data_IF_111393937255
#
_entry.id   IF_111393937255
#
_cell.length_a   1.000
_cell.length_b   1.000
_cell.length_c   1.000
_cell.angle_alpha   90.00
_cell.angle_beta   90.00
_cell.angle_gamma   90.00
#
_symmetry.space_group_name_H-M   'P 1'
#
loop_
_entity.id
_entity.type
_entity.pdbx_description
1 polymer ?
#
# COMPACT_ATOMS: atom_id res chain seq x y z
N UNK A 1 -10.32 13.56 -15.14
CA UNK A 1 -9.42 14.41 -14.66
C UNK A 1 -7.86 14.06 -15.19
N UNK A 2 -6.82 14.92 -14.90
CA UNK A 2 -5.50 14.57 -15.31
C UNK A 2 -5.07 14.07 -13.76
N UNK A 3 -4.05 13.65 -13.79
CA UNK A 3 -3.21 12.39 -12.27
C UNK A 3 -2.98 13.71 -11.82
N UNK A 4 -2.95 14.03 -10.16
CA UNK A 4 -2.91 15.17 -9.30
C UNK A 4 -2.26 14.05 -8.18
N UNK A 5 -0.50 15.41 -8.18
CA UNK A 5 -0.39 15.12 -7.41
C UNK A 5 -0.27 16.23 -6.17
N UNK A 6 -0.59 15.20 -4.72
CA UNK A 6 -1.22 16.28 -3.76
C UNK A 6 0.35 16.74 -3.15
N UNK A 7 0.48 17.49 -2.54
CA UNK A 7 1.91 18.36 -1.67
C UNK A 7 1.99 17.74 -0.07
N UNK A 8 3.19 17.24 -0.44
CA UNK A 8 3.32 16.50 1.16
C UNK A 8 4.30 17.81 2.02
N UNK A 9 3.60 17.99 2.99
CA UNK A 9 4.07 18.71 4.50
C UNK A 9 6.11 18.18 4.52
N UNK A 10 6.81 19.12 3.90
CA UNK A 10 8.12 18.58 3.44
C UNK A 10 9.00 18.27 4.74
N UNK A 11 8.63 17.50 5.78
CA UNK A 11 9.45 16.73 6.51
C UNK A 11 9.78 15.98 6.10
N UNK A 12 9.40 15.04 5.56
CA UNK A 12 10.04 13.73 4.71
C UNK A 12 10.54 13.47 3.51
N UNK A 13 10.87 12.96 2.94
CA UNK A 13 10.93 12.76 1.58
C UNK A 13 9.80 12.25 0.81
N UNK A 14 10.06 12.96 -0.84
CA UNK A 14 8.86 13.09 -1.44
C UNK A 14 8.58 11.47 -1.70
N UNK A 15 9.98 10.60 -2.04
CA UNK A 15 9.45 9.08 -1.81
C UNK A 15 10.11 8.33 -0.83
N UNK A 16 9.38 7.47 -0.39
CA UNK A 16 9.80 6.25 0.64
C UNK A 16 9.15 5.14 0.08
N UNK A 17 10.01 3.79 0.19
CA UNK A 17 9.83 2.56 0.18
C UNK A 17 9.48 2.31 1.82
N UNK A 18 9.53 0.93 1.91
CA UNK A 18 9.43 0.14 2.94
C UNK A 18 10.41 0.28 3.89
N UNK A 19 12.05 0.23 3.59
CA UNK A 19 13.11 0.06 3.81
C UNK A 19 13.16 1.51 4.51
N UNK A 20 12.90 2.44 4.17
CA UNK A 20 13.46 4.29 4.60
C UNK A 20 11.97 4.31 5.42
N UNK A 21 10.59 3.58 5.44
CA UNK A 21 9.81 3.69 6.38
C UNK A 21 10.02 3.39 7.77
N UNK A 22 10.80 1.49 7.53
CA UNK A 22 11.23 1.14 9.14
C UNK A 22 12.32 1.96 9.57
N UNK A 23 13.62 2.99 8.66
CA UNK A 23 13.94 3.47 9.60
C UNK A 23 13.75 4.70 10.14
N UNK A 24 12.11 5.21 9.39
CA UNK A 24 11.57 6.45 9.78
C UNK A 24 11.07 6.51 11.05
N UNK A 25 10.90 4.97 10.99
CA UNK A 25 9.94 4.09 12.59
C UNK A 25 11.31 4.46 13.57
N UNK A 26 12.01 3.72 13.32
CA UNK A 26 13.21 3.96 14.23
C UNK A 26 13.94 5.31 15.02
N UNK A 27 14.11 6.00 13.88
CA UNK A 27 13.85 7.67 14.06
C UNK A 27 13.36 8.12 14.98
N UNK A 28 11.73 8.09 14.77
CA UNK A 28 11.38 9.22 15.45
C UNK A 28 10.35 7.72 16.56
N UNK A 29 11.09 7.10 17.21
CA UNK A 29 10.57 6.01 18.14
C UNK A 29 10.11 6.52 19.11
N UNK A 30 10.59 7.42 19.96
CA UNK A 30 10.09 8.09 21.20
C UNK A 30 8.77 9.19 21.06
N UNK A 31 8.89 10.11 19.92
CA UNK A 31 7.83 10.55 19.27
C UNK A 31 6.71 9.89 18.97
N UNK A 32 6.62 8.78 18.42
CA UNK A 32 5.80 7.56 17.52
C UNK A 32 5.01 7.30 19.14
N UNK A 33 5.76 6.58 20.13
CA UNK A 33 5.37 5.80 21.47
C UNK A 33 5.02 7.03 22.33
N UNK A 34 5.36 8.26 22.51
CA UNK A 34 4.34 9.46 23.26
C UNK A 34 3.63 9.73 22.13
N UNK A 35 3.29 9.70 21.25
CA UNK A 35 2.25 9.68 20.32
C UNK A 35 1.86 11.15 20.07
N UNK A 36 3.48 12.20 20.29
CA UNK A 36 3.78 13.51 20.02
C UNK A 36 3.88 13.98 18.59
N UNK A 37 4.14 13.27 17.87
CA UNK A 37 4.17 13.17 16.47
C UNK A 37 3.06 14.33 16.03
N UNK A 38 3.42 15.98 15.94
CA UNK A 38 2.11 16.61 15.28
C UNK A 38 1.76 16.82 13.94
N UNK A 39 0.76 16.58 13.00
CA UNK A 39 0.85 17.57 12.22
C UNK A 39 1.24 17.19 10.85
N UNK A 40 1.39 16.03 10.52
CA UNK A 40 1.58 14.59 9.48
C UNK A 40 1.01 13.65 8.41
N UNK A 41 0.02 13.86 8.17
CA UNK A 41 -0.28 12.84 6.87
C UNK A 41 0.22 12.09 6.33
N UNK A 42 1.16 12.18 6.29
CA UNK A 42 2.25 11.52 5.12
C UNK A 42 3.75 11.50 6.28
N UNK A 43 4.61 10.26 6.00
CA UNK A 43 4.18 9.07 5.27
C UNK A 43 2.48 8.61 5.97
N UNK A 44 1.58 8.34 5.12
CA UNK A 44 0.18 7.87 5.30
C UNK A 44 0.37 6.22 4.74
N UNK A 45 0.04 5.22 5.06
CA UNK A 45 0.05 3.80 4.93
C UNK A 45 -1.23 3.37 5.01
N UNK A 46 -1.10 2.17 4.01
CA UNK A 46 -2.54 1.23 3.94
C UNK A 46 -2.36 -0.37 4.74
N UNK A 47 -2.86 -0.73 5.13
CA UNK A 47 -2.63 -2.34 5.73
C UNK A 47 -3.99 -3.09 5.47
N UNK A 48 -3.77 -4.45 5.59
CA UNK A 48 -5.29 -5.25 5.17
C UNK A 48 -5.25 -5.73 7.24
N UNK A 49 -6.52 -5.36 7.39
CA UNK A 49 -7.50 -5.82 8.29
C UNK A 49 -7.76 -7.12 8.30
N UNK A 50 -8.33 -7.25 6.72
CA UNK A 50 -9.05 -8.79 6.58
C UNK A 50 -9.93 -8.38 5.04
N UNK A 51 -10.68 -9.49 4.46
CA UNK A 51 -11.38 -9.60 3.59
C UNK A 51 -11.86 -8.13 3.09
N UNK A 52 -12.16 -7.66 1.82
CA UNK A 52 -12.82 -6.36 1.77
C UNK A 52 -12.40 -5.16 3.03
N UNK A 53 -11.31 -5.31 3.50
CA UNK A 53 -10.81 -4.28 4.49
C UNK A 53 -9.54 -4.18 4.55
N UNK A 54 -9.30 -2.76 4.34
CA UNK A 54 -8.12 -2.38 4.84
C UNK A 54 -8.31 -1.29 5.33
N UNK A 55 -7.32 -0.50 6.07
CA UNK A 55 -7.44 -0.09 7.03
C UNK A 55 -6.00 0.95 6.71
N UNK A 56 -6.18 2.28 7.09
CA UNK A 56 -5.23 3.05 7.21
C UNK A 56 -4.38 4.14 8.46
N UNK A 57 -3.21 4.31 8.41
CA UNK A 57 -2.50 4.87 9.47
C UNK A 57 -1.86 5.85 9.19
N UNK A 58 -1.75 7.35 9.01
CA UNK A 58 -0.78 8.09 9.42
C UNK A 58 0.38 8.20 10.28
N UNK A 59 1.44 8.65 10.23
CA UNK A 59 2.63 8.69 10.52
C UNK A 59 2.72 8.97 12.44
N UNK A 60 3.09 8.21 12.91
CA UNK A 60 2.84 8.58 14.36
C UNK A 60 2.01 7.24 14.42
N UNK A 61 1.02 6.63 14.61
CA UNK A 61 0.11 5.95 14.47
C UNK A 61 0.51 4.59 14.25
N UNK A 62 1.77 4.05 13.96
CA UNK A 62 1.99 3.02 13.16
C UNK A 62 3.70 2.49 13.60
N UNK A 63 4.20 1.29 13.99
CA UNK A 63 5.83 1.40 13.38
C UNK A 63 5.79 -0.06 13.16
N UNK A 64 7.74 -0.22 12.81
CA UNK A 64 7.44 -1.61 11.97
C UNK A 64 9.09 -2.64 13.33
N UNK A 65 8.38 -3.70 13.87
CA UNK A 65 9.39 -4.58 14.97
C UNK A 65 10.17 -4.55 14.25
N UNK A 66 10.99 -5.76 14.85
CA UNK A 66 12.35 -6.12 14.51
C UNK A 66 12.49 -7.20 13.26
N UNK A 67 11.65 -8.04 13.51
CA UNK A 67 10.80 -8.83 11.85
C UNK A 67 10.02 -7.77 11.00
N UNK A 68 10.35 -6.31 10.98
CA UNK A 68 9.78 -5.94 9.46
C UNK A 68 8.19 -6.35 9.25
N UNK A 69 7.67 -6.87 10.62
CA UNK A 69 6.28 -6.75 10.87
C UNK A 69 5.85 -5.35 11.48
N UNK A 70 4.66 -4.67 10.93
CA UNK A 70 4.08 -3.64 11.04
C UNK A 70 2.81 -3.90 11.84
N UNK A 71 2.70 -2.90 12.82
CA UNK A 71 1.84 -2.76 13.89
C UNK A 71 1.40 -1.10 13.97
N UNK A 72 0.02 -1.23 13.97
CA UNK A 72 -0.82 -0.56 14.06
C UNK A 72 -1.54 -0.15 15.45
N UNK A 73 -1.29 1.09 15.82
CA UNK A 73 -2.49 1.75 17.16
C UNK A 73 -4.14 1.93 16.95
N UNK A 74 -4.76 1.03 17.46
CA UNK A 74 -6.41 1.61 17.64
C UNK A 74 -6.44 1.75 18.74
N UNK A 75 -7.88 2.21 19.08
CA UNK A 75 -8.48 2.75 20.19
C UNK A 75 -9.69 2.28 20.41
N UNK A 76 -10.52 1.67 19.20
CA UNK A 76 -11.54 0.99 19.50
C UNK A 76 -11.70 -0.75 20.31
N UNK A 77 -12.16 -0.52 21.22
CA UNK A 77 -12.47 -2.12 22.29
C UNK A 77 -12.01 -3.22 21.14
N UNK A 78 -12.88 -3.28 20.02
CA UNK A 78 -12.46 -4.89 19.31
C UNK A 78 -11.35 -5.56 19.04
N UNK A 79 -9.86 -4.43 19.53
CA UNK A 79 -8.72 -4.59 19.38
C UNK A 79 -8.46 -4.90 20.65
N UNK A 80 -8.63 -5.63 21.55
CA UNK A 80 -8.67 -5.63 22.93
C UNK A 80 -7.56 -7.00 22.85
N UNK A 81 -8.47 -7.86 22.37
CA UNK A 81 -7.97 -9.45 22.85
C UNK A 81 -6.62 -9.37 21.50
N UNK A 82 -6.10 -8.75 20.34
CA UNK A 82 -5.32 -8.49 19.11
C UNK A 82 -3.95 -7.71 19.92
N UNK A 83 -4.23 -7.28 21.06
CA UNK A 83 -3.53 -6.35 21.30
C UNK A 83 -2.48 -7.22 22.15
N UNK A 84 -0.92 -6.57 21.40
CA UNK A 84 0.52 -6.89 22.16
C UNK A 84 1.38 -6.06 22.96
N UNK A 85 1.31 -6.30 23.85
CA UNK A 85 1.95 -5.48 24.75
C UNK A 85 3.42 -5.73 24.89
N UNK A 86 3.81 -6.71 24.50
CA UNK A 86 5.09 -7.29 24.37
C UNK A 86 6.06 -6.70 23.65
N UNK A 87 5.58 -6.81 22.11
CA UNK A 87 6.28 -5.97 21.31
C UNK A 87 6.19 -4.26 21.52
N UNK A 88 5.51 -3.59 21.79
CA UNK A 88 6.03 -2.57 22.23
C UNK A 88 6.89 -1.90 23.30
N UNK A 89 6.62 -3.10 24.52
CA UNK A 89 7.92 -2.84 25.54
C UNK A 89 9.74 -3.07 25.08
N UNK A 90 9.17 -4.12 23.85
CA UNK A 90 10.43 -4.76 23.11
C UNK A 90 10.70 -3.48 22.31
N UNK A 91 10.03 -2.56 21.11
CA UNK A 91 10.08 -1.63 20.27
C UNK A 91 10.34 0.12 20.79
N UNK A 92 9.86 0.20 22.13
CA UNK A 92 9.85 1.12 22.83
C UNK A 92 10.61 1.34 24.11
N UNK A 93 10.63 0.52 24.01
CA UNK A 93 11.91 0.14 25.81
C UNK A 93 10.67 0.52 27.02
N UNK A 94 9.32 0.90 26.69
CA UNK A 94 8.28 1.41 28.15
C UNK A 94 7.04 1.29 27.52
N UNK A 95 5.87 0.74 28.43
CA UNK A 95 4.78 0.72 27.40
C UNK A 95 3.88 1.56 26.75
N UNK A 96 4.11 2.64 26.48
CA UNK A 96 3.41 3.64 25.96
C UNK A 96 1.89 4.03 26.29
N UNK A 97 2.20 4.29 27.43
CA UNK A 97 0.58 4.37 28.19
C UNK A 97 -0.54 5.48 27.45
N UNK A 98 -1.61 5.32 27.21
CA UNK A 98 -2.80 6.29 26.49
C UNK A 98 -2.62 5.99 25.00
N UNK A 99 -1.31 5.06 24.34
CA UNK A 99 -1.55 4.61 23.01
C UNK A 99 -2.21 4.09 22.37
N UNK A 100 -3.44 3.17 23.09
CA UNK A 100 -4.36 2.36 22.90
C UNK A 100 -4.13 0.73 22.80
N UNK A 101 -4.51 0.01 21.59
CA UNK A 101 -4.24 -1.40 21.47
C UNK A 101 -3.33 -1.40 20.55
N UNK A 102 -2.49 -2.15 20.42
CA UNK A 102 -1.46 -2.17 19.12
C UNK A 102 -1.44 -3.62 18.84
N UNK A 103 -1.84 -3.57 17.63
CA UNK A 103 -2.09 -5.12 16.44
C UNK A 103 -1.49 -5.25 15.53
N UNK A 104 -0.60 -6.04 15.14
CA UNK A 104 -0.20 -6.97 14.08
C UNK A 104 -1.06 -6.54 12.54
N UNK A 105 -0.41 -6.05 11.47
CA UNK A 105 -1.19 -6.50 10.53
C UNK A 105 -0.22 -5.89 9.19
N UNK A 106 -0.85 -6.77 7.92
CA UNK A 106 -0.39 -6.76 6.72
C UNK A 106 0.49 -5.42 6.01
N UNK A 107 1.50 -5.15 5.84
CA UNK A 107 1.65 -3.90 5.11
C UNK A 107 1.58 -3.85 4.10
N UNK A 108 0.19 -3.04 3.42
CA UNK A 108 -0.71 -3.31 2.35
C UNK A 108 -0.01 -1.41 1.02
N UNK A 109 0.94 -0.96 1.67
CA UNK A 109 1.26 0.22 0.51
C UNK A 109 1.42 1.60 1.30
N UNK A 110 2.17 2.20 0.78
CA UNK A 110 2.27 3.80 0.85
C UNK A 110 1.49 4.47 0.35
N UNK A 111 0.84 5.83 0.54
CA UNK A 111 -0.15 6.46 -0.01
C UNK A 111 1.67 7.24 -0.58
N UNK A 112 0.96 7.30 -1.96
CA UNK A 112 1.84 8.17 -2.78
C UNK A 112 1.59 9.66 -3.33
N UNK A 113 1.07 10.21 -2.59
CA UNK A 113 0.45 11.47 -2.76
C UNK A 113 -0.08 11.59 -4.60
N UNK A 114 -0.34 10.99 -5.06
CA UNK A 114 -0.96 10.91 -6.36
C UNK A 114 -2.65 10.48 -6.35
N UNK A 115 -3.19 11.38 -6.99
CA UNK A 115 -4.78 10.89 -7.40
C UNK A 115 -4.91 10.01 -9.02
N UNK A 116 -5.37 9.25 -8.94
CA UNK A 116 -6.05 8.58 -10.21
C UNK A 116 -6.48 9.56 -11.04
N UNK A 117 -6.99 9.41 -12.33
CA UNK A 117 -7.82 10.24 -13.15
C UNK A 117 -8.59 10.35 -13.11
N UNK A 118 -9.70 9.09 -11.83
CA UNK A 118 -10.89 9.36 -11.11
C UNK A 118 -11.12 10.16 -10.04
N UNK A 119 -10.04 10.43 -9.77
CA UNK A 119 -9.61 11.30 -8.28
C UNK A 119 -9.41 10.58 -7.18
N UNK A 120 -9.08 9.24 -7.59
CA UNK A 120 -8.80 8.19 -6.42
C UNK A 120 -7.24 8.17 -5.94
N UNK A 121 -7.14 8.10 -4.87
CA UNK A 121 -5.75 8.23 -4.00
C UNK A 121 -5.36 6.84 -4.22
N UNK A 122 -3.95 6.69 -5.09
CA UNK A 122 -3.11 5.96 -5.36
C UNK A 122 -1.96 5.57 -4.00
N UNK A 123 -2.08 4.18 -3.85
CA UNK A 123 -1.35 3.51 -2.88
C UNK A 123 -0.56 2.79 -3.72
N UNK A 124 1.13 2.49 -3.50
CA UNK A 124 2.27 1.59 -3.76
C UNK A 124 1.21 -0.01 -3.76
N UNK A 125 1.56 -1.00 -4.65
CA UNK A 125 0.69 -1.83 -4.62
C UNK A 125 -0.66 -2.01 -5.36
N UNK A 126 -1.25 -1.22 -5.68
CA UNK A 126 -2.26 -0.60 -6.67
C UNK A 126 -2.00 -0.86 -7.81
N UNK A 127 -3.21 -1.66 -8.67
CA UNK A 127 -3.10 -2.10 -10.01
C UNK A 127 -3.75 -1.33 -10.81
N UNK A 128 -3.11 -0.52 -11.76
CA UNK A 128 -3.75 0.86 -12.46
C UNK A 128 -3.82 1.13 -14.14
N UNK A 129 -4.57 0.99 -14.56
CA UNK A 129 -5.17 0.93 -16.29
C UNK A 129 -3.86 2.38 -16.50
N UNK A 130 -3.28 2.40 -17.30
CA UNK A 130 -2.67 3.29 -17.56
C UNK A 130 -2.43 3.50 -19.79
N UNK A 131 -3.57 4.42 -19.89
CA UNK A 131 -3.45 4.78 -21.20
C UNK A 131 -3.16 6.33 -21.62
N UNK A 132 -2.25 6.31 -22.54
CA UNK A 132 -1.76 7.71 -23.60
C UNK A 132 -3.25 7.97 -23.82
N UNK A 133 -3.80 9.21 -24.09
CA UNK A 133 -4.94 10.40 -24.70
C UNK A 133 -4.83 9.51 -26.11
N UNK A 134 -3.74 9.82 -27.15
CA UNK A 134 -3.65 9.04 -28.15
C UNK A 134 -4.14 7.52 -28.43
N UNK A 135 -4.39 6.90 -27.21
CA UNK A 135 -5.54 5.58 -27.53
C UNK A 135 -4.49 4.27 -27.41
N UNK A 136 -2.98 4.82 -27.06
CA UNK A 136 -2.28 3.63 -26.51
C UNK A 136 -2.77 3.15 -25.17
N UNK A 137 -2.62 1.92 -25.14
CA UNK A 137 -2.87 0.77 -23.93
C UNK A 137 -2.00 0.53 -23.11
N UNK A 138 -0.70 0.77 -22.02
CA UNK A 138 0.21 0.33 -21.81
C UNK A 138 -0.54 -1.12 -21.01
N UNK A 139 -1.67 -1.34 -20.83
CA UNK A 139 -2.08 -1.88 -19.81
C UNK A 139 -2.03 -1.43 -18.63
N UNK A 140 -2.54 -2.89 -17.75
CA UNK A 140 -3.00 -2.86 -16.16
C UNK A 140 -1.20 -2.80 -15.78
N UNK A 141 -0.70 -1.89 -14.65
CA UNK A 141 0.26 -2.33 -14.29
C UNK A 141 0.40 -1.96 -12.98
N UNK A 142 1.00 -3.39 -11.74
CA UNK A 142 1.24 -2.63 -10.60
C UNK A 142 1.90 -1.23 -10.10
N UNK A 143 1.60 -0.16 -9.08
CA UNK A 143 2.55 0.67 -8.83
C UNK A 143 3.84 0.34 -7.43
N UNK A 144 4.69 0.53 -7.41
CA UNK A 144 5.43 0.50 -6.75
C UNK A 144 6.70 1.94 -6.58
N UNK A 145 7.01 1.46 -5.73
CA UNK A 145 8.19 2.99 -4.74
C UNK A 145 9.50 2.31 -5.13
N UNK A 146 10.56 3.26 -6.08
CA UNK A 146 11.67 3.11 -6.12
C UNK A 146 12.38 4.23 -5.65
N UNK A 147 13.03 4.04 -3.91
CA UNK A 147 13.55 5.15 -3.14
C UNK A 147 14.93 6.07 -3.87
N UNK A 148 15.37 5.32 -4.80
CA UNK A 148 16.42 5.85 -5.84
C UNK A 148 17.88 5.91 -4.79
N UNK A 149 18.71 6.29 -5.06
CA UNK A 149 20.27 6.53 -4.33
C UNK A 149 20.75 7.86 -3.97
N UNK A 150 19.86 8.99 -4.62
CA UNK A 150 20.30 10.13 -4.80
C UNK A 150 19.56 11.61 -5.21
N UNK A 151 18.39 11.38 -4.34
CA UNK A 151 16.90 12.06 -4.96
C UNK A 151 16.08 12.14 -6.27
N UNK A 152 16.76 10.95 -6.41
CA UNK A 152 16.13 10.16 -8.01
C UNK A 152 14.93 9.30 -7.84
N UNK A 153 14.54 8.80 -6.64
CA UNK A 153 13.55 8.14 -6.09
C UNK A 153 12.09 9.01 -6.83
N UNK A 154 11.13 7.51 -7.34
CA UNK A 154 9.62 7.76 -8.09
C UNK A 154 9.33 7.00 -7.40
N UNK A 155 7.57 7.27 -7.75
CA UNK A 155 6.72 5.95 -7.32
C UNK A 155 6.54 5.77 -8.96
N UNK A 156 5.77 4.86 -9.39
CA UNK A 156 5.71 4.56 -10.50
C UNK A 156 5.73 2.83 -10.99
N UNK A 157 5.76 2.30 -12.18
CA UNK A 157 5.30 1.23 -12.59
C UNK A 157 6.94 0.51 -13.06
N UNK A 158 7.27 -0.16 -11.92
CA UNK A 158 8.44 -1.00 -12.91
C UNK A 158 8.28 -1.49 -14.24
N UNK A 159 8.88 -1.72 -15.24
CA UNK A 159 9.13 -2.34 -16.32
C UNK A 159 10.66 -2.77 -16.48
N UNK A 160 10.59 -3.71 -17.47
CA UNK A 160 12.13 -4.56 -17.82
C UNK A 160 13.11 -3.46 -17.54
N UNK A 161 13.57 -2.64 -18.05
CA UNK A 161 14.51 -1.50 -18.57
C UNK A 161 14.00 -0.08 -18.76
N UNK A 162 13.13 -0.35 -18.06
CA UNK A 162 12.10 1.39 -17.37
C UNK A 162 11.27 1.75 -16.65
N UNK A 163 11.02 2.51 -16.05
CA UNK A 163 9.69 2.75 -15.53
C UNK A 163 8.81 3.70 -16.03
N UNK A 164 7.48 3.82 -15.90
CA UNK A 164 6.42 4.84 -16.07
C UNK A 164 6.23 5.38 -14.87
N UNK A 165 7.24 6.74 -14.87
CA UNK A 165 6.65 7.00 -13.27
C UNK A 165 5.75 8.00 -13.10
N UNK A 166 5.13 8.07 -11.83
CA UNK A 166 3.55 8.90 -11.76
C UNK A 166 4.02 10.67 -12.62
N UNK A 167 4.94 10.77 -11.56
CA UNK A 167 5.11 12.46 -12.36
C UNK A 167 5.07 12.67 -13.68
N UNK A 168 5.85 11.64 -14.15
CA UNK A 168 5.45 11.96 -15.86
C UNK A 168 3.88 12.01 -16.65
N UNK A 169 3.17 11.15 -15.66
CA UNK A 169 1.90 11.17 -15.69
C UNK A 169 0.65 12.40 -15.47
N UNK A 170 1.62 12.99 -14.45
CA UNK A 170 0.86 14.37 -14.13
C UNK A 170 0.94 15.73 -15.07
N UNK A 171 2.00 15.43 -16.16
CA UNK A 171 2.30 16.35 -17.15
C UNK A 171 1.91 15.96 -18.17
N UNK A 172 1.73 14.66 -18.50
CA UNK A 172 1.72 14.29 -19.97
C UNK A 172 0.27 13.46 -19.87
N UNK A 173 -0.24 13.39 -21.36
CA UNK A 173 -1.65 12.89 -21.51
C UNK A 173 -1.65 11.51 -21.40
N UNK A 174 -1.64 11.32 -20.15
CA UNK A 174 -2.35 9.98 -19.42
C UNK A 174 -3.33 10.23 -19.00
N UNK A 175 -3.80 9.14 -18.92
CA UNK A 175 -5.16 8.41 -18.23
C UNK A 175 -4.92 7.07 -17.48
N UNK A 176 -5.15 7.43 -16.11
CA UNK A 176 -4.93 6.34 -15.00
C UNK A 176 -6.13 6.09 -14.32
N UNK A 177 -6.67 4.75 -13.84
CA UNK A 177 -7.51 4.31 -13.44
C UNK A 177 -7.11 2.83 -12.77
N UNK A 178 -7.58 3.35 -11.48
CA UNK A 178 -7.27 2.28 -10.32
C UNK A 178 -8.35 0.89 -10.64
N UNK A 179 -8.21 -0.26 -10.84
CA UNK A 179 -8.12 -1.37 -10.99
C UNK A 179 -8.81 -2.22 -9.99
N UNK A 180 -7.75 -1.95 -8.70
CA UNK A 180 -7.46 -3.71 -7.72
C UNK A 180 -5.68 -2.85 -7.03
N UNK A 181 -5.53 -4.43 -6.54
CA UNK A 181 -4.55 -4.27 -5.75
C UNK A 181 -4.24 -5.83 -6.02
N UNK A 182 -2.54 -5.49 -5.46
CA UNK A 182 -1.39 -6.52 -5.72
C UNK A 182 -2.01 -7.64 -4.53
N UNK A 183 -3.03 -7.25 -3.71
CA UNK A 183 -3.23 -8.03 -1.90
C UNK A 183 -3.78 -9.08 -2.53
N UNK A 184 -3.98 -9.82 -3.28
CA UNK A 184 -4.90 -11.67 -3.69
C UNK A 184 -3.99 -12.62 -3.06
N UNK A 185 -4.74 -13.59 -2.60
CA UNK A 185 -4.42 -14.82 -2.34
C UNK A 185 -3.27 -14.76 -0.64
N UNK A 186 -3.82 -13.42 -0.22
CA UNK A 186 -2.76 -13.04 0.99
C UNK A 186 -2.74 -14.33 2.23
N UNK A 187 -1.58 -14.57 2.81
CA UNK A 187 -1.39 -15.62 4.16
C UNK A 187 -1.35 -14.75 5.10
N UNK A 188 -1.76 -14.77 6.16
CA UNK A 188 -1.62 -14.20 7.76
C UNK A 188 -0.56 -14.78 8.11
N UNK A 189 0.03 -15.87 7.78
CA UNK A 189 1.25 -16.00 8.43
C UNK A 189 2.53 -15.41 7.40
N UNK A 190 2.43 -15.26 6.20
CA UNK A 190 3.41 -14.80 5.20
C UNK A 190 4.49 -13.70 6.31
N UNK A 191 5.83 -14.21 5.51
CA UNK A 191 6.87 -13.34 6.03
C UNK A 191 6.36 -11.34 5.40
N UNK A 192 6.89 -10.64 5.48
CA UNK A 192 6.82 -9.09 4.57
C UNK A 192 7.44 -9.29 3.50
N UNK A 193 6.80 -9.12 2.48
CA UNK A 193 7.78 -8.94 1.06
C UNK A 193 7.30 -7.74 0.35
N UNK A 194 8.83 -6.96 0.16
CA UNK A 194 8.83 -5.89 -0.67
C UNK A 194 7.67 -5.03 -1.76
N UNK A 195 6.87 -4.55 -1.35
CA UNK A 195 5.96 -4.32 -2.56
C UNK A 195 6.15 -4.03 -4.38
N UNK A 196 7.52 -3.73 -4.32
CA UNK A 196 8.76 -3.41 -5.15
C UNK A 196 8.75 -4.92 -6.24
N UNK A 197 9.12 -6.09 -5.08
CA UNK A 197 9.06 -7.64 -5.59
C UNK A 197 8.18 -7.79 -5.95
N UNK A 198 6.82 -7.81 -5.57
CA UNK A 198 5.56 -7.90 -5.94
C UNK A 198 5.08 -7.53 -6.91
N UNK A 199 5.50 -6.02 -7.07
CA UNK A 199 5.34 -5.09 -8.16
C UNK A 199 6.08 -5.67 -9.73
N UNK A 200 6.77 -5.84 -9.85
CA UNK A 200 7.97 -6.70 -10.59
C UNK A 200 7.54 -8.13 -11.17
N UNK A 201 7.33 -8.97 -9.91
CA UNK A 201 6.45 -10.00 -10.30
C UNK A 201 5.28 -9.97 -11.16
N UNK A 202 4.34 -8.91 -11.06
CA UNK A 202 2.90 -8.57 -11.90
C UNK A 202 2.97 -8.29 -13.09
N UNK A 203 4.57 -6.95 -12.97
CA UNK A 203 4.56 -6.47 -14.35
C UNK A 203 5.45 -6.97 -15.54
N UNK A 204 5.98 -8.30 -15.31
CA UNK A 204 6.68 -8.41 -15.91
C UNK A 204 6.79 -10.06 -16.05
N UNK A 205 5.73 -10.79 -15.67
CA UNK A 205 5.39 -11.92 -15.97
C UNK A 205 4.96 -12.68 -16.57
N UNK A 206 5.28 -13.44 -17.48
CA UNK A 206 5.06 -13.51 -19.31
C UNK A 206 3.72 -14.75 -19.00
N UNK A 207 2.87 -14.24 -18.74
CA UNK A 207 1.41 -14.63 -18.69
C UNK A 207 0.96 -15.12 -19.86
N UNK A 208 0.09 -15.88 -19.97
CA UNK A 208 -0.70 -16.02 -21.22
C UNK A 208 -2.02 -15.01 -20.80
N UNK A 209 -3.00 -14.87 -22.14
CA UNK A 209 -4.16 -13.60 -21.90
C UNK A 209 -4.83 -14.34 -20.79
N UNK A 210 -5.16 -15.57 -20.74
CA UNK A 210 -5.45 -15.87 -19.63
C UNK A 210 -5.40 -15.90 -18.50
N UNK A 211 -4.30 -16.50 -17.98
CA UNK A 211 -3.46 -16.21 -16.81
C UNK A 211 -3.43 -14.33 -16.25
N UNK A 212 -3.33 -13.87 -17.11
CA UNK A 212 -3.25 -12.09 -16.78
C UNK A 212 -4.96 -12.18 -16.62
N UNK A 213 -5.74 -12.16 -17.29
CA UNK A 213 -6.88 -12.00 -16.99
C UNK A 213 -7.43 -12.44 -15.81
N UNK A 214 -6.69 -13.90 -15.57
CA UNK A 214 -7.74 -14.35 -13.88
C UNK A 214 -6.68 -13.42 -12.98
N UNK A 215 -5.35 -13.11 -13.22
CA UNK A 215 -4.74 -11.88 -11.92
C UNK A 215 -5.97 -10.20 -12.38
N UNK A 216 -6.31 -9.89 -13.00
CA UNK A 216 -7.12 -8.87 -12.89
C UNK A 216 -8.23 -9.42 -12.82
N UNK A 217 -8.77 -10.20 -12.73
CA UNK A 217 -10.08 -10.88 -11.83
C UNK A 217 -10.10 -10.45 -10.33
N UNK A 218 -8.76 -11.32 -10.32
CA UNK A 218 -7.89 -11.60 -8.61
C UNK A 218 -8.27 -10.36 -8.04
N UNK A 219 -7.02 -9.14 -8.14
CA UNK A 219 -7.01 -7.85 -8.31
C UNK A 219 -8.40 -7.09 -7.91
N UNK A 220 -9.43 -7.16 -8.60
CA UNK A 220 -10.46 -6.00 -8.42
C UNK A 220 -11.25 -6.59 -6.89
N UNK A 221 -10.72 -7.75 -6.64
CA UNK A 221 -11.27 -8.71 -5.04
C UNK A 221 -10.41 -8.63 -3.95
N UNK A 222 -10.13 -7.65 -4.26
CA UNK A 222 -8.92 -7.66 -2.57
C UNK A 222 -9.06 -6.18 -1.71
N UNK A 223 -8.58 -6.23 -0.62
CA UNK A 223 -8.10 -7.52 -0.11
C UNK A 223 -8.57 -8.77 0.15
N UNK A 224 -8.04 -9.78 -0.15
CA UNK A 224 -8.08 -11.43 -0.11
C UNK A 224 -7.50 -12.56 0.29
N UNK A 225 -7.93 -13.35 1.10
CA UNK A 225 -7.18 -14.69 2.00
C UNK A 225 -7.81 -15.74 0.97
N UNK A 226 -8.32 -15.60 0.17
CA UNK A 226 -8.60 -16.84 -0.85
C UNK A 226 -7.75 -17.20 -1.62
N UNK A 227 -7.25 -18.60 -1.43
CA UNK A 227 -6.23 -19.29 -2.25
C UNK A 227 -6.23 -19.73 -3.19
N UNK A 228 -8.08 -20.39 -3.92
CA UNK A 228 -8.38 -21.08 -5.17
C UNK A 228 -8.64 -19.83 -6.07
N UNK A 229 -7.91 -19.79 -7.14
CA UNK A 229 -8.53 -18.82 -8.26
C UNK A 229 -10.09 -18.66 -8.70
N UNK A 230 -10.74 -19.79 -8.74
CA UNK A 230 -12.08 -20.35 -8.98
C UNK A 230 -12.77 -19.37 -7.96
N UNK A 231 -12.93 -19.25 -7.07
CA UNK A 231 -13.21 -18.03 -6.03
C UNK A 231 -13.44 -16.99 -6.19
N UNK A 232 -12.72 -16.29 -6.76
CA UNK A 232 -12.57 -14.91 -7.78
C UNK A 232 -13.33 -14.99 -8.60
N UNK A 233 -13.52 -16.12 -9.46
CA UNK A 233 -13.95 -16.17 -10.58
C UNK A 233 -15.49 -16.05 -10.13
N UNK A 234 -15.92 -16.85 -9.21
CA UNK A 234 -17.27 -16.85 -8.48
C UNK A 234 -17.80 -15.65 -8.32
N UNK A 235 -17.13 -14.48 -7.37
CA UNK A 235 -17.54 -13.41 -7.06
C UNK A 235 -17.76 -12.54 -8.27
N UNK A 236 -16.99 -12.77 -9.83
CA UNK A 236 -17.03 -11.98 -10.71
C UNK A 236 -18.52 -12.46 -11.32
N UNK A 237 -18.96 -13.23 -11.33
CA UNK A 237 -20.13 -13.96 -11.73
C UNK A 237 -21.67 -13.70 -10.76
N UNK A 238 -20.88 -13.84 -9.47
CA UNK A 238 -22.07 -12.88 -8.43
C UNK A 238 -22.08 -11.75 -8.77
N UNK A 239 -21.11 -10.86 -9.31
CA UNK A 239 -20.97 -9.40 -9.15
C UNK A 239 -21.00 -9.01 -8.22
N UNK A 240 -20.15 -9.12 -7.19
CA UNK A 240 -19.94 -8.61 -5.73
C UNK A 240 -18.93 -7.50 -6.01
N UNK A 241 -18.96 -6.51 -4.84
CA UNK A 241 -18.42 -5.25 -5.12
C UNK A 241 -17.67 -5.29 -3.87
N UNK A 242 -16.43 -4.92 -3.94
CA UNK A 242 -15.38 -4.59 -3.22
C UNK A 242 -14.78 -3.04 -3.32
N UNK A 243 -14.60 -2.27 -2.00
CA UNK A 243 -14.94 -0.77 -2.15
C UNK A 243 -13.14 -0.44 -1.28
N UNK A 244 -12.32 -0.46 -1.86
CA UNK A 244 -11.17 0.05 -1.35
C UNK A 244 -10.84 0.94 -0.69
N UNK A 245 -11.73 2.10 -0.29
CA UNK A 245 -11.86 3.49 -0.11
C UNK A 245 -12.65 3.14 1.49
N UNK A 246 -13.28 2.08 1.79
CA UNK A 246 -13.93 2.38 2.78
C UNK A 246 -12.71 2.67 3.91
N UNK A 247 -13.12 3.68 4.46
CA UNK A 247 -12.78 4.12 5.93
C UNK A 247 -13.57 3.26 7.18
N UNK A 248 -13.14 2.27 7.55
CA UNK A 248 -13.71 2.30 9.26
C UNK A 248 -13.14 3.10 10.30
#
# INVERSE_FOLDING_TARGET
MDVKKNKHLGQFPDVINEKQLVQLCEKYRDEIGRGTIKGTAYPRIRYVIGRDQFGYANFGDYFFAVDDGLYVWHKEKEYEEDHNPDVVEDFFGHPCEGRGYTCRHIFAGIDTGYDDSEGKRMFTGDIVVARERGGYELGALCLAAWPGRCDDGFYGFPLDNHSLRLDMCTGGDYFLKRIGTIFYQLDPCDEPEPIWHKALGFNWNYWTKEERSNHLVMARYTPNFDKEEWKYLGLEILGAEFEWDKIK
#
